data_IF_153114278192
#
_entry.id   IF_153114278192
#
_cell.length_a   1.000
_cell.length_b   1.000
_cell.length_c   1.000
_cell.angle_alpha   90.00
_cell.angle_beta   90.00
_cell.angle_gamma   90.00
#
_symmetry.space_group_name_H-M   'P 1'
#
loop_
_entity.id
_entity.type
_entity.pdbx_description
1 polymer ?
#
# COMPACT_ATOMS: atom_id res chain seq x y z
N UNK A 1 11.13 -8.80 13.80
CA UNK A 1 9.88 -9.53 13.53
C UNK A 1 8.94 -8.78 12.85
N UNK A 2 8.46 -9.26 11.50
CA UNK A 2 8.19 -7.82 10.43
C UNK A 2 6.44 -7.24 10.69
N UNK A 3 6.26 -6.18 10.63
CA UNK A 3 4.98 -5.83 9.95
C UNK A 3 4.72 -5.73 8.22
N UNK A 4 3.81 -6.18 8.35
CA UNK A 4 3.33 -6.02 6.66
C UNK A 4 2.30 -5.66 6.11
N UNK A 5 2.24 -4.62 5.24
CA UNK A 5 1.61 -3.62 4.77
C UNK A 5 0.99 -4.25 2.95
N UNK A 6 -0.07 -4.68 3.06
CA UNK A 6 -0.79 -4.85 1.31
C UNK A 6 -1.56 -3.95 1.28
N UNK A 7 -1.44 -3.28 0.12
CA UNK A 7 -1.06 -2.57 -0.45
C UNK A 7 -0.73 -1.08 -0.54
N UNK A 8 -0.03 -0.12 -1.06
CA UNK A 8 0.73 1.26 -1.86
C UNK A 8 0.12 2.46 -1.72
N UNK A 9 -1.34 2.60 -1.59
CA UNK A 9 -1.98 3.75 -1.73
C UNK A 9 -1.43 4.78 -0.19
N UNK A 10 -2.02 5.80 -0.12
CA UNK A 10 -1.61 6.72 0.61
C UNK A 10 -1.69 5.97 1.88
N UNK A 11 -3.07 5.52 2.13
CA UNK A 11 -3.00 4.61 3.28
C UNK A 11 -2.00 4.00 4.09
N UNK A 12 -1.46 3.15 2.94
CA UNK A 12 -0.25 2.16 2.98
C UNK A 12 1.34 2.61 3.50
N UNK A 13 1.77 3.78 2.33
CA UNK A 13 2.75 4.42 3.22
C UNK A 13 2.71 5.24 3.73
N UNK A 14 1.78 5.85 4.27
CA UNK A 14 1.57 6.63 5.95
C UNK A 14 1.56 5.38 6.86
N UNK A 15 1.15 4.68 6.90
CA UNK A 15 1.16 3.40 7.54
C UNK A 15 3.03 2.89 7.55
N UNK A 16 3.49 3.22 6.88
CA UNK A 16 4.47 2.42 6.95
C UNK A 16 5.64 3.38 7.92
N UNK A 17 5.28 5.03 6.94
CA UNK A 17 6.49 5.99 7.54
C UNK A 17 6.09 6.06 9.06
N UNK A 18 4.94 5.83 9.82
CA UNK A 18 5.01 5.09 11.59
C UNK A 18 5.32 4.28 11.71
N UNK A 19 5.18 2.92 10.55
CA UNK A 19 5.66 1.96 11.72
C UNK A 19 7.41 1.74 11.56
N UNK A 20 8.14 2.55 10.45
CA UNK A 20 9.27 2.43 9.96
C UNK A 20 10.17 3.21 11.44
N UNK A 21 9.40 4.57 11.68
CA UNK A 21 9.56 5.22 12.49
C UNK A 21 9.34 4.75 14.07
N UNK A 22 8.81 4.00 14.14
CA UNK A 22 9.19 2.90 15.43
C UNK A 22 9.61 1.71 15.63
N UNK A 23 10.54 1.84 14.79
CA UNK A 23 11.68 0.84 13.96
C UNK A 23 10.86 -0.37 14.12
N UNK A 24 9.90 -1.18 13.76
CA UNK A 24 9.35 -1.94 13.22
C UNK A 24 9.55 -2.42 11.91
N UNK A 25 10.36 -2.16 11.56
CA UNK A 25 10.98 -2.87 9.63
C UNK A 25 9.73 -2.70 9.17
N UNK A 26 9.28 -2.19 8.44
CA UNK A 26 7.97 -2.49 7.87
C UNK A 26 8.09 -2.88 5.99
N UNK A 27 7.23 -4.19 5.78
CA UNK A 27 7.56 -4.34 4.45
C UNK A 27 6.11 -3.99 3.79
N UNK A 28 6.22 -3.16 2.71
CA UNK A 28 4.68 -2.98 1.76
C UNK A 28 4.55 -4.11 0.49
N UNK A 29 3.75 -4.91 0.44
CA UNK A 29 3.54 -5.23 -0.78
C UNK A 29 2.66 -4.31 -1.75
N UNK A 30 2.79 -3.93 -2.84
CA UNK A 30 2.44 -2.91 -3.33
C UNK A 30 0.13 -3.48 -4.26
N UNK A 31 0.92 -4.24 -4.46
CA UNK A 31 -0.34 -4.58 -5.04
C UNK A 31 0.33 -4.83 -6.69
N UNK A 32 -1.36 -4.81 -7.17
CA UNK A 32 -0.82 -4.85 -9.18
C UNK A 32 -1.37 -3.37 -9.45
N UNK A 33 -1.33 -2.61 -8.83
CA UNK A 33 -1.27 -0.93 -9.11
C UNK A 33 -0.51 -0.32 -7.92
N UNK A 34 0.75 -0.24 -8.07
CA UNK A 34 1.85 0.53 -7.28
C UNK A 34 1.15 1.95 -7.07
N UNK A 35 0.49 2.41 -5.96
CA UNK A 35 0.45 4.09 -5.52
C UNK A 35 -1.00 4.04 -5.40
N UNK A 36 -1.59 3.09 -5.78
CA UNK A 36 -3.33 3.01 -6.22
C UNK A 36 -3.69 4.23 -7.11
N UNK A 37 -4.99 4.46 -6.73
CA UNK A 37 -6.12 4.79 -7.26
C UNK A 37 -5.43 6.35 -8.15
N UNK A 38 -4.56 7.38 -6.80
CA UNK A 38 -3.61 8.27 -7.38
C UNK A 38 -3.00 8.25 -8.65
N UNK A 39 -2.40 7.25 -8.74
CA UNK A 39 -1.74 7.15 -10.19
C UNK A 39 -2.61 6.94 -11.24
N UNK A 40 -4.03 7.21 -11.37
CA UNK A 40 -4.67 7.37 -12.86
C UNK A 40 -5.34 8.99 -12.19
N UNK A 41 -5.22 9.82 -11.93
CA UNK A 41 -5.75 11.21 -11.52
C UNK A 41 -4.34 12.05 -12.22
N UNK A 42 -4.74 13.07 -12.52
CA UNK A 42 -4.08 14.35 -12.95
C UNK A 42 -4.07 15.17 -11.83
N UNK A 43 -4.77 16.13 -11.32
CA UNK A 43 -4.66 16.90 -10.40
C UNK A 43 -5.39 16.75 -8.78
N UNK A 44 -4.58 16.75 -8.24
CA UNK A 44 -4.85 16.94 -6.37
C UNK A 44 -4.62 17.93 -6.14
N UNK A 45 -5.57 19.13 -5.87
CA UNK A 45 -5.70 20.16 -4.96
C UNK A 45 -5.75 20.35 -3.74
N UNK A 46 -6.47 19.35 -3.07
CA UNK A 46 -7.43 19.12 -2.10
C UNK A 46 -6.50 18.32 -0.71
N UNK A 47 -5.34 17.97 -1.15
CA UNK A 47 -4.32 17.14 -0.02
C UNK A 47 -3.56 18.18 0.34
N UNK A 48 -3.44 18.26 2.19
CA UNK A 48 -2.82 19.35 2.40
C UNK A 48 -1.62 19.36 2.15
N UNK A 49 -1.09 20.61 2.30
CA UNK A 49 1.04 20.48 2.02
C UNK A 49 0.83 20.81 0.94
N UNK A 50 0.48 20.87 -0.33
CA UNK A 50 0.60 21.19 -1.98
C UNK A 50 -0.11 22.28 -2.23
N UNK A 51 -0.13 23.59 -1.83
CA UNK A 51 -0.82 25.08 -1.91
C UNK A 51 -0.70 24.79 -3.55
N UNK A 52 0.16 24.68 -4.19
CA UNK A 52 -0.07 25.04 -5.60
C UNK A 52 -1.15 23.74 -6.36
N UNK A 53 -1.37 22.26 -6.26
CA UNK A 53 -1.84 21.37 -6.37
C UNK A 53 -0.71 20.54 -6.43
N UNK A 54 -0.99 19.10 -6.84
CA UNK A 54 0.13 17.85 -7.33
C UNK A 54 -0.80 17.69 -7.98
N UNK A 55 0.44 16.57 -9.06
CA UNK A 55 -0.18 15.67 -9.84
C UNK A 55 0.02 14.18 -8.98
N UNK A 56 -0.85 13.48 -9.35
CA UNK A 56 -1.23 12.28 -8.61
C UNK A 56 -0.29 11.17 -8.48
N UNK A 57 -0.02 10.69 -9.29
CA UNK A 57 1.58 9.69 -9.34
C UNK A 57 3.06 10.60 -8.80
N UNK A 58 2.51 11.79 -9.04
CA UNK A 58 3.89 12.48 -8.49
C UNK A 58 4.44 12.57 -6.70
N UNK A 59 3.13 12.77 -6.09
CA UNK A 59 2.42 12.41 -4.91
C UNK A 59 2.60 11.10 -4.08
N UNK A 60 2.35 10.01 -5.40
CA UNK A 60 2.50 8.83 -4.95
C UNK A 60 3.82 8.54 -4.45
N UNK A 61 4.41 8.84 -5.77
CA UNK A 61 6.39 8.75 -5.40
C UNK A 61 6.50 9.60 -4.43
N UNK A 62 6.27 10.69 -3.83
CA UNK A 62 6.63 11.50 -2.84
C UNK A 62 6.44 10.52 -2.03
N UNK A 63 5.70 10.05 -1.40
CA UNK A 63 5.09 9.28 0.03
C UNK A 63 5.65 7.87 -0.26
N UNK A 64 5.88 7.07 -1.38
CA UNK A 64 6.96 6.17 -1.69
C UNK A 64 8.40 6.35 -0.83
N UNK A 65 9.47 7.72 -1.50
CA UNK A 65 10.60 7.88 -1.22
C UNK A 65 10.30 8.34 0.11
N UNK A 66 9.39 9.25 0.99
CA UNK A 66 9.49 9.33 2.18
C UNK A 66 9.43 7.97 3.34
N UNK A 67 8.32 6.94 2.79
CA UNK A 67 8.56 5.70 3.32
C UNK A 67 10.17 4.86 3.60
N UNK A 68 10.52 4.60 2.37
CA UNK A 68 12.37 4.22 2.15
C UNK A 68 12.62 5.05 2.84
N UNK A 69 12.83 6.26 3.17
CA UNK A 69 13.72 6.99 3.60
C UNK A 69 13.69 6.88 4.99
N UNK A 70 12.41 6.06 5.64
CA UNK A 70 13.01 5.71 7.13
C UNK A 70 13.10 4.49 7.17
N UNK A 71 13.20 3.60 5.92
CA UNK A 71 13.85 2.08 6.08
C UNK A 71 12.61 1.32 5.58
N UNK A 72 11.38 1.72 5.44
CA UNK A 72 10.74 0.92 4.77
C UNK A 72 10.98 -0.53 3.59
N UNK A 73 10.83 -0.99 3.56
CA UNK A 73 11.02 -1.96 2.33
C UNK A 73 9.96 -2.32 1.49
N UNK A 74 9.93 -1.76 0.04
CA UNK A 74 9.08 -1.74 -0.89
C UNK A 74 9.00 -2.60 -2.01
N UNK A 75 8.28 -3.81 -1.98
CA UNK A 75 8.03 -5.12 -2.55
C UNK A 75 6.89 -4.65 -3.83
N UNK A 76 7.33 -5.15 -5.20
CA UNK A 76 6.80 -4.75 -6.36
C UNK A 76 5.77 -6.48 -6.20
N UNK A 77 5.07 -6.41 -5.33
CA UNK A 77 4.69 -8.41 -5.66
C UNK A 77 2.89 -8.10 -5.02
N UNK A 78 2.14 -8.65 -4.87
CA UNK A 78 0.43 -8.99 -4.29
C UNK A 78 0.54 -10.23 -3.38
N UNK A 79 -0.40 -9.62 -2.28
CA UNK A 79 -0.10 -10.87 -1.38
C UNK A 79 -1.70 -11.71 -1.66
N UNK A 80 -1.51 -13.18 -2.34
CA UNK A 80 -3.08 -13.39 -2.95
C UNK A 80 -3.52 -14.31 -1.75
N UNK A 81 -3.30 -14.78 -0.28
CA UNK A 81 -3.62 -15.05 0.21
C UNK A 81 -3.05 -14.47 1.66
N UNK A 82 -4.45 -14.76 2.57
CA UNK A 82 -3.50 -14.65 4.24
C UNK A 82 -4.65 -15.41 4.84
N UNK A 83 -3.65 -16.12 5.88
CA UNK A 83 -3.88 -17.10 7.12
C UNK A 83 -3.79 -16.44 8.21
N UNK A 84 -4.93 -16.07 8.86
CA UNK A 84 -4.80 -15.09 10.07
C UNK A 84 -4.86 -16.13 11.50
N UNK A 85 -3.39 -15.92 12.35
CA UNK A 85 -3.47 -16.66 13.41
C UNK A 85 -4.66 -16.66 13.91
N UNK A 86 -5.00 -17.98 14.58
CA UNK A 86 -6.07 -17.82 15.62
C UNK A 86 -6.04 -17.90 17.08
N UNK A 87 -4.65 -17.56 17.79
CA UNK A 87 -4.03 -17.46 18.53
C UNK A 87 -3.81 -15.70 18.87
N UNK A 88 -4.12 -15.61 20.30
CA UNK A 88 -3.85 -13.99 20.79
C UNK A 88 -2.05 -13.73 20.57
N UNK A 89 -1.89 -13.13 19.60
CA UNK A 89 -0.27 -12.72 19.42
C UNK A 89 0.27 -13.66 18.88
N UNK A 90 -0.16 -14.76 17.98
CA UNK A 90 -0.36 -15.53 17.22
C UNK A 90 1.05 -15.12 15.80
N UNK A 91 0.76 -15.91 14.98
CA UNK A 91 1.70 -15.43 13.56
C UNK A 91 0.68 -15.72 12.69
N UNK A 92 0.46 -14.58 11.60
CA UNK A 92 -0.11 -14.55 10.91
C UNK A 92 0.94 -15.53 9.14
N UNK A 93 0.38 -16.00 8.30
CA UNK A 93 0.98 -16.26 7.06
C UNK A 93 0.38 -15.70 6.24
N UNK A 94 1.13 -15.41 5.03
CA UNK A 94 0.65 -14.12 4.00
C UNK A 94 1.34 -15.37 3.05
N UNK A 95 0.90 -15.13 1.59
CA UNK A 95 1.24 -16.19 0.51
C UNK A 95 1.28 -14.85 -0.75
N UNK A 96 2.22 -14.87 -1.05
CA UNK A 96 2.89 -14.16 -2.60
C UNK A 96 1.93 -14.80 -3.85
N UNK A 97 1.80 -14.45 -4.48
CA UNK A 97 1.57 -14.79 -5.70
C UNK A 97 1.77 -16.03 -6.62
N UNK A 98 2.84 -16.31 -6.12
CA UNK A 98 4.12 -17.00 -6.99
C UNK A 98 4.39 -18.49 -5.64
N UNK A 99 3.27 -18.35 -4.53
CA UNK A 99 3.11 -19.31 -3.35
C UNK A 99 4.55 -19.12 -2.47
N UNK A 100 5.12 -17.80 -2.43
CA UNK A 100 5.93 -17.52 -1.47
C UNK A 100 5.44 -17.18 -0.21
N UNK A 101 5.68 -18.56 1.04
CA UNK A 101 5.35 -17.91 2.61
C UNK A 101 6.18 -16.83 3.14
N UNK A 102 5.32 -15.75 3.86
CA UNK A 102 5.62 -15.09 4.63
C UNK A 102 5.22 -15.05 5.66
N UNK A 103 5.84 -14.88 6.76
CA UNK A 103 5.86 -14.57 8.43
C UNK A 103 5.50 -13.50 8.85
N UNK A 104 4.71 -12.99 9.28
CA UNK A 104 3.93 -11.63 10.07
C UNK A 104 3.70 -12.11 11.47
N UNK A 105 3.84 -11.08 12.26
CA UNK A 105 3.25 -10.65 13.52
C UNK A 105 1.99 -9.62 13.68
N UNK A 106 2.25 -8.52 12.64
CA UNK A 106 1.08 -7.66 12.45
C UNK A 106 1.30 -7.43 10.68
N UNK A 107 -0.10 -7.68 10.18
CA UNK A 107 -0.84 -7.20 9.17
C UNK A 107 -1.78 -5.81 9.30
N UNK A 108 -1.46 -5.05 8.40
CA UNK A 108 -1.91 -3.77 8.11
C UNK A 108 -2.42 -3.78 6.39
N UNK A 109 -4.02 -4.27 6.13
CA UNK A 109 -4.99 -4.09 4.89
C UNK A 109 -4.94 -2.32 4.53
N UNK A 110 -4.35 -2.42 3.50
CA UNK A 110 -4.09 -1.10 3.11
C UNK A 110 -4.66 -1.61 1.33
N UNK A 111 -5.46 -2.12 0.74
CA UNK A 111 -5.70 -2.33 -0.32
C UNK A 111 -6.36 -1.38 -0.87
N UNK A 112 -7.28 -0.69 -0.73
CA UNK A 112 -7.92 0.27 -1.43
C UNK A 112 -9.28 -0.36 -1.96
N UNK A 113 -10.12 0.37 -2.71
CA UNK A 113 -10.95 -0.01 -3.43
C UNK A 113 -11.16 0.39 -4.69
N UNK A 114 -12.34 -0.13 -5.82
CA UNK A 114 -12.08 0.22 -7.13
C UNK A 114 -13.87 0.68 -7.42
N UNK A 115 -13.73 1.87 -8.49
CA UNK A 115 -14.76 2.29 -9.18
C UNK A 115 -15.42 0.91 -9.96
N UNK A 116 -16.96 0.93 -9.58
CA UNK A 116 -17.49 0.02 -10.13
C UNK A 116 -18.11 0.64 -11.58
N UNK A 117 -17.86 0.54 -12.66
CA UNK A 117 -18.73 1.26 -13.86
C UNK A 117 -19.90 0.25 -14.37
N UNK A 118 -20.53 1.02 -15.02
CA UNK A 118 -22.22 0.23 -15.62
C UNK A 118 -21.48 -0.28 -16.68
N UNK A 119 -20.28 -0.21 -17.23
CA UNK A 119 -20.04 -0.95 -18.85
C UNK A 119 -20.38 -0.49 -19.67
N UNK A 120 -20.38 0.63 -20.04
CA UNK A 120 -20.86 1.59 -21.41
C UNK A 120 -19.79 2.09 -21.79
N UNK A 121 -20.16 1.92 -23.40
CA UNK A 121 -18.76 2.01 -24.17
C UNK A 121 -18.75 3.76 -23.87
N UNK A 122 -19.29 4.52 -23.59
CA UNK A 122 -19.38 5.84 -23.50
C UNK A 122 -18.48 5.82 -22.17
N UNK A 123 -18.22 5.06 -20.92
CA UNK A 123 -17.37 5.48 -19.81
C UNK A 123 -15.66 5.29 -20.14
N UNK A 124 -15.42 4.67 -21.03
CA UNK A 124 -14.16 3.92 -21.71
C UNK A 124 -13.77 5.56 -21.91
N UNK A 125 -12.18 6.16 -21.81
CA UNK A 125 -11.67 7.67 -22.13
C UNK A 125 -10.91 7.44 -23.38
#
# INVERSE_FOLDING_TARGET
MNTIIIGSGPAGYTAAIYAARADLKPIIYTGLEPGGQLTTTTDVDNFPGYPKGIDGPTMMNELKEQAERFGTEVKIDFISKVDFSKEKGGIHKLYTQNGDEIKSKTVIISTGASAKYLGLESEQR
#
